data_IF_441225437387
#
_entry.id   IF_441225437387
#
_cell.length_a   1.000
_cell.length_b   1.000
_cell.length_c   1.000
_cell.angle_alpha   90.00
_cell.angle_beta   90.00
_cell.angle_gamma   90.00
#
_symmetry.space_group_name_H-M   'P 1'
#
loop_
_entity.id
_entity.type
_entity.pdbx_description
1 polymer ?
#
# COMPACT_ATOMS: atom_id res chain seq x y z
N UNK A 1 1.66 -16.66 -6.25
CA UNK A 1 1.11 -15.39 -7.22
C UNK A 1 2.80 -14.87 -6.99
N UNK A 2 2.97 -15.17 -8.52
CA UNK A 2 4.62 -14.53 -9.50
C UNK A 2 4.76 -12.84 -8.60
N UNK A 3 6.41 -13.35 -8.77
CA UNK A 3 6.75 -11.80 -8.09
C UNK A 3 6.02 -10.49 -8.72
N UNK A 4 6.26 -10.73 -10.02
CA UNK A 4 6.00 -10.03 -11.26
C UNK A 4 4.89 -9.34 -11.32
N UNK A 5 3.44 -10.13 -10.61
CA UNK A 5 2.28 -9.94 -10.45
C UNK A 5 2.19 -8.47 -9.45
N UNK A 6 2.93 -8.33 -8.03
CA UNK A 6 3.07 -7.35 -7.00
C UNK A 6 3.16 -6.36 -7.80
N UNK A 7 3.80 -5.86 -9.08
CA UNK A 7 4.75 -4.57 -9.50
C UNK A 7 3.48 -4.08 -10.15
N UNK A 8 2.39 -4.34 -10.75
CA UNK A 8 1.55 -3.90 -11.14
C UNK A 8 0.60 -3.25 -10.57
N UNK A 9 -0.19 -2.38 -10.72
CA UNK A 9 -1.69 -1.53 -9.87
C UNK A 9 -2.59 -2.61 -9.44
N UNK A 10 -3.13 -2.75 -8.66
CA UNK A 10 -3.95 -3.78 -7.76
C UNK A 10 -5.22 -4.10 -8.87
N UNK A 11 -5.70 -2.87 -9.35
CA UNK A 11 -6.57 -3.41 -10.14
C UNK A 11 -6.41 -4.22 -11.89
N UNK A 12 -4.96 -4.08 -11.67
CA UNK A 12 -5.30 -4.65 -13.26
C UNK A 12 -4.35 -6.08 -13.10
N UNK A 13 -4.21 -6.22 -11.74
CA UNK A 13 -4.14 -8.39 -11.58
C UNK A 13 -5.24 -8.90 -12.09
N UNK A 14 -4.73 -10.31 -12.78
CA UNK A 14 -5.62 -11.70 -13.03
C UNK A 14 -6.06 -11.20 -11.58
N UNK A 15 -7.67 -11.74 -11.73
CA UNK A 15 -8.40 -12.35 -10.66
C UNK A 15 -8.78 -10.75 -9.40
N UNK A 16 -8.80 -9.60 -9.83
CA UNK A 16 -8.71 -8.73 -9.12
C UNK A 16 -10.23 -8.51 -9.00
N UNK A 17 -11.22 -8.45 -8.06
CA UNK A 17 -12.21 -7.86 -7.34
C UNK A 17 -12.19 -7.08 -6.93
N UNK A 18 -13.12 -5.92 -7.11
CA UNK A 18 -13.81 -4.95 -6.12
C UNK A 18 -15.00 -5.48 -5.17
N UNK A 19 -14.69 -5.56 -4.14
CA UNK A 19 -16.03 -5.73 -2.83
C UNK A 19 -16.42 -4.60 -2.17
N UNK A 20 -15.69 -3.97 -2.28
CA UNK A 20 -16.31 -2.13 -1.42
C UNK A 20 -15.22 -1.22 -2.01
N UNK A 21 -16.49 -0.25 -1.88
CA UNK A 21 -16.02 1.21 -2.06
C UNK A 21 -15.86 1.74 -0.52
N UNK A 22 -15.24 2.83 -0.97
CA UNK A 22 -15.57 4.36 0.70
C UNK A 22 -15.06 5.75 -0.37
N UNK A 23 -15.48 6.32 0.47
CA UNK A 23 -15.05 7.70 0.52
C UNK A 23 -13.53 8.15 0.77
N UNK A 24 -12.79 8.51 -0.42
CA UNK A 24 -11.65 8.94 -0.59
C UNK A 24 -10.98 10.06 0.23
N UNK A 25 -11.79 11.01 0.45
CA UNK A 25 -11.71 12.26 1.51
C UNK A 25 -11.85 11.21 3.14
N UNK A 26 -11.94 10.05 3.34
CA UNK A 26 -12.53 9.68 4.44
C UNK A 26 -11.64 8.52 4.39
N UNK A 27 -10.22 8.46 4.23
CA UNK A 27 -9.48 7.06 4.20
C UNK A 27 -9.25 5.77 5.25
N UNK A 28 -9.27 6.56 6.57
CA UNK A 28 -9.59 5.80 7.31
C UNK A 28 -11.13 4.38 7.69
N UNK A 29 -11.95 4.55 6.64
CA UNK A 29 -13.48 4.23 6.78
C UNK A 29 -12.81 3.11 5.45
N UNK A 30 -11.96 3.27 4.68
CA UNK A 30 -11.65 2.39 4.05
C UNK A 30 -10.45 1.45 4.44
N UNK A 31 -9.80 1.59 5.39
CA UNK A 31 -8.72 0.90 6.00
C UNK A 31 -10.00 -0.05 7.02
N UNK A 32 -10.75 0.11 7.65
CA UNK A 32 -11.97 -0.38 8.56
C UNK A 32 -12.61 -1.46 7.61
N UNK A 33 -12.53 -1.05 6.38
CA UNK A 33 -13.66 -2.11 5.02
C UNK A 33 -12.61 -2.75 4.58
N UNK A 34 -11.20 -2.86 4.96
CA UNK A 34 -10.25 -3.88 4.49
C UNK A 34 -9.85 -4.79 5.55
N UNK A 35 -9.74 -4.30 7.41
CA UNK A 35 -10.12 -4.88 8.30
C UNK A 35 -11.15 -6.11 8.23
N UNK A 36 -12.25 -5.11 7.82
CA UNK A 36 -13.51 -6.63 8.00
C UNK A 36 -13.58 -7.27 6.88
N UNK A 37 -12.85 -6.95 5.96
CA UNK A 37 -13.08 -7.96 4.55
C UNK A 37 -12.26 -9.33 5.05
N UNK A 38 -11.10 -9.04 5.63
CA UNK A 38 -9.96 -9.92 5.82
C UNK A 38 -10.44 -10.70 6.63
N UNK A 39 -10.92 -9.85 8.42
CA UNK A 39 -11.65 -10.88 8.76
C UNK A 39 -12.71 -12.30 8.23
N UNK A 40 -13.84 -11.24 7.44
CA UNK A 40 -15.20 -12.19 6.94
C UNK A 40 -14.29 -12.98 6.21
N UNK A 41 -12.69 -12.98 5.58
CA UNK A 41 -12.61 -14.75 4.49
C UNK A 41 -11.66 -15.01 5.51
N UNK A 42 -11.49 -15.41 7.24
CA UNK A 42 -11.44 -16.00 8.08
C UNK A 42 -9.26 -15.65 7.89
N UNK A 43 -9.05 -14.45 7.61
CA UNK A 43 -8.06 -14.01 8.28
C UNK A 43 -7.82 -13.89 9.65
N UNK A 44 -7.07 -15.06 10.42
CA UNK A 44 -6.60 -15.03 11.80
C UNK A 44 -5.55 -13.53 12.00
N UNK A 45 -6.20 -12.75 12.37
CA UNK A 45 -5.21 -11.10 12.41
C UNK A 45 -4.41 -11.14 13.63
N UNK A 46 -4.43 -12.09 14.77
CA UNK A 46 -3.60 -12.18 15.75
C UNK A 46 -2.01 -12.51 15.89
N UNK A 47 -1.69 -12.95 14.02
CA UNK A 47 -0.73 -13.66 13.28
C UNK A 47 0.00 -12.42 12.47
N UNK A 48 1.13 -12.43 12.73
CA UNK A 48 2.02 -11.70 11.32
C UNK A 48 1.11 -11.75 9.74
N UNK A 49 1.18 -10.81 9.12
CA UNK A 49 1.09 -10.72 7.75
C UNK A 49 1.81 -9.96 7.01
N UNK A 50 2.16 -10.79 5.64
CA UNK A 50 2.69 -9.89 4.73
C UNK A 50 1.84 -8.67 4.19
N UNK A 51 2.49 -7.63 4.53
CA UNK A 51 1.67 -6.51 3.94
C UNK A 51 2.52 -5.72 3.01
N UNK A 52 1.43 -5.12 1.94
CA UNK A 52 2.16 -4.29 0.69
C UNK A 52 0.75 -3.48 0.60
N UNK A 53 2.50 -1.90 0.17
CA UNK A 53 1.22 -0.41 0.29
C UNK A 53 2.40 -0.37 -1.64
N UNK A 54 1.61 0.77 -1.46
CA UNK A 54 1.37 1.51 -3.02
C UNK A 54 1.68 3.25 -2.46
N UNK A 55 2.66 3.89 -3.13
CA UNK A 55 2.86 5.36 -3.15
C UNK A 55 3.11 5.43 -4.49
N UNK A 56 2.70 6.87 -4.70
CA UNK A 56 3.10 7.11 -6.47
C UNK A 56 3.49 8.97 -5.87
N UNK A 57 4.83 9.08 -7.40
CA UNK A 57 5.28 10.03 -7.16
C UNK A 57 5.37 10.97 -8.53
N UNK A 58 5.21 11.96 -8.44
CA UNK A 58 5.62 13.06 -9.49
C UNK A 58 6.71 12.80 -10.54
N UNK A 59 7.71 11.84 -9.41
CA UNK A 59 9.28 12.26 -10.58
C UNK A 59 10.03 10.68 -9.49
N UNK A 60 10.69 10.32 -11.00
CA UNK A 60 11.46 9.19 -10.40
C UNK A 60 12.34 9.37 -9.15
N UNK A 61 13.30 10.77 -9.00
CA UNK A 61 13.96 11.36 -7.89
C UNK A 61 12.77 11.39 -6.27
N UNK A 62 11.77 12.05 -6.45
CA UNK A 62 11.40 12.25 -5.40
C UNK A 62 10.48 10.01 -4.63
N UNK A 63 10.37 9.27 -5.57
CA UNK A 63 10.04 8.10 -5.71
C UNK A 63 11.55 7.77 -4.69
N UNK A 64 12.89 7.60 -5.37
CA UNK A 64 13.96 6.93 -5.68
C UNK A 64 14.36 7.50 -4.02
N UNK A 65 14.36 9.12 -3.01
CA UNK A 65 14.35 9.30 -2.03
C UNK A 65 13.62 8.90 -1.25
N UNK A 66 12.01 8.70 -1.21
CA UNK A 66 10.95 7.56 -0.44
C UNK A 66 11.90 6.67 -0.30
N UNK A 67 12.09 5.85 -1.26
CA UNK A 67 12.65 4.35 -1.11
C UNK A 67 13.57 4.19 -0.49
N UNK A 68 14.55 5.21 -0.23
CA UNK A 68 15.63 5.24 0.87
C UNK A 68 14.83 5.80 1.75
N UNK A 69 14.13 6.18 2.47
CA UNK A 69 13.91 6.71 3.71
C UNK A 69 12.81 5.74 3.99
N UNK A 70 12.07 4.43 3.39
CA UNK A 70 11.47 3.29 3.74
C UNK A 70 11.80 2.63 4.02
N UNK A 71 13.41 2.11 3.87
CA UNK A 71 14.55 1.66 4.16
C UNK A 71 14.63 1.98 5.93
N UNK A 72 14.98 2.82 6.05
CA UNK A 72 15.09 3.07 7.73
C UNK A 72 14.29 2.86 8.16
N UNK A 73 12.83 2.97 7.93
CA UNK A 73 11.80 2.26 8.54
C UNK A 73 11.46 1.17 8.30
N UNK A 74 12.71 0.36 8.05
CA UNK A 74 12.72 -1.38 7.89
C UNK A 74 11.62 -2.25 6.56
N UNK A 75 11.03 -1.02 6.18
CA UNK A 75 10.17 -1.47 4.53
C UNK A 75 11.40 -2.19 3.56
N UNK A 76 10.44 -3.17 2.56
CA UNK A 76 11.52 -3.85 1.38
C UNK A 76 10.97 -3.05 0.34
N UNK A 77 11.31 -2.47 -0.48
CA UNK A 77 10.87 -1.69 -1.51
C UNK A 77 11.28 -1.97 -3.23
N UNK A 78 10.31 -2.04 -3.67
CA UNK A 78 10.11 -2.13 -5.35
C UNK A 78 10.15 -0.70 -6.06
N UNK A 79 10.08 -1.08 -7.30
CA UNK A 79 10.17 0.13 -8.51
C UNK A 79 8.57 -0.97 -9.07
N UNK A 80 7.57 -0.68 -8.82
CA UNK A 80 6.62 -0.74 -9.45
C UNK A 80 6.13 0.02 -10.95
N UNK A 81 5.06 -0.43 -11.28
CA UNK A 81 4.92 0.06 -12.93
C UNK A 81 4.85 1.71 -12.45
N UNK A 82 4.95 2.20 -13.94
CA UNK A 82 4.48 3.84 -14.31
C UNK A 82 2.98 3.59 -14.74
N UNK A 83 2.30 4.50 -14.32
CA UNK A 83 0.74 4.65 -14.78
C UNK A 83 1.49 5.90 -16.11
N UNK A 84 0.74 6.08 -16.87
CA UNK A 84 0.63 6.77 -18.24
C UNK A 84 -0.42 7.60 -17.77
N UNK A 85 -0.74 7.56 -17.08
CA UNK A 85 -1.59 8.70 -16.84
C UNK A 85 -1.98 9.53 -15.35
N UNK A 86 -2.13 10.75 -15.16
CA UNK A 86 -2.21 11.34 -13.67
C UNK A 86 -0.70 12.35 -13.50
N UNK A 87 -1.18 12.62 -12.32
CA UNK A 87 0.30 14.11 -11.52
C UNK A 87 1.38 12.84 -11.21
N UNK A 88 1.12 11.86 -10.85
CA UNK A 88 1.79 10.97 -10.23
C UNK A 88 1.98 9.80 -10.95
N UNK A 89 2.69 9.78 -11.86
CA UNK A 89 2.68 8.11 -12.46
C UNK A 89 3.65 7.12 -11.90
N UNK A 90 4.70 7.75 -11.42
CA UNK A 90 5.82 7.05 -10.73
C UNK A 90 5.44 5.81 -9.67
N UNK A 91 5.12 4.65 -9.53
CA UNK A 91 5.01 3.56 -8.74
C UNK A 91 5.96 3.21 -8.02
N UNK A 92 5.97 3.29 -6.02
CA UNK A 92 6.37 2.54 -5.55
C UNK A 92 5.78 1.59 -4.69
N UNK A 93 6.20 0.63 -4.32
CA UNK A 93 5.21 -0.80 -3.67
C UNK A 93 6.42 -0.63 -2.31
N UNK A 94 5.73 -0.97 -1.17
CA UNK A 94 6.42 -0.91 0.05
C UNK A 94 6.15 -1.99 0.56
N UNK A 95 6.84 -3.19 0.97
CA UNK A 95 6.49 -4.34 1.30
C UNK A 95 6.98 -4.57 3.24
N UNK A 96 6.12 -5.31 4.29
CA UNK A 96 6.93 -5.81 5.05
C UNK A 96 6.10 -6.90 5.69
N UNK A 97 6.32 -7.31 6.76
CA UNK A 97 5.83 -8.40 7.50
C UNK A 97 5.54 -7.72 8.70
N UNK A 98 4.43 -8.26 9.19
CA UNK A 98 3.44 -7.85 11.02
C UNK A 98 2.41 -7.49 11.17
N UNK A 99 1.83 -7.45 12.16
CA UNK A 99 0.43 -7.30 12.28
C UNK A 99 -0.81 -6.52 11.58
N UNK A 100 -1.39 -6.71 11.75
CA UNK A 100 -2.78 -6.15 10.43
C UNK A 100 -4.14 -6.07 11.75
N UNK A 101 -3.93 -4.77 12.39
CA UNK A 101 -5.03 -3.86 13.50
C UNK A 101 -5.04 -2.79 12.90
N UNK A 102 -5.74 -2.20 13.57
CA UNK A 102 -6.46 -0.75 13.38
C UNK A 102 -5.26 0.50 13.85
N UNK A 103 -4.81 0.11 14.86
CA UNK A 103 -3.55 0.50 15.75
C UNK A 103 -2.19 1.05 14.40
N UNK A 104 -2.27 -0.33 14.11
CA UNK A 104 -0.52 -0.46 13.09
C UNK A 104 -1.19 0.36 11.78
N UNK A 105 -2.42 -0.16 11.23
CA UNK A 105 -3.04 0.67 9.47
C UNK A 105 -2.67 1.90 10.05
N UNK A 106 -3.69 2.98 11.53
CA UNK A 106 -3.76 4.16 11.43
C UNK A 106 -1.76 4.61 11.27
N UNK A 107 -0.96 3.75 11.99
CA UNK A 107 -0.04 4.41 12.47
C UNK A 107 1.09 4.36 11.13
N UNK A 108 0.92 3.52 10.45
CA UNK A 108 1.66 3.10 9.10
C UNK A 108 0.63 4.17 7.81
N UNK A 109 -0.40 4.53 7.85
CA UNK A 109 -0.75 5.47 7.12
C UNK A 109 -0.71 6.71 6.95
N UNK A 110 -0.37 7.01 8.68
CA UNK A 110 0.48 8.62 8.80
C UNK A 110 1.95 8.55 8.55
N UNK A 111 2.75 7.34 9.11
CA UNK A 111 4.07 7.60 8.00
C UNK A 111 4.40 7.93 6.85
N UNK A 112 3.58 6.58 6.11
CA UNK A 112 3.65 6.69 4.74
C UNK A 112 3.13 7.72 3.95
N UNK A 113 2.16 9.08 4.38
CA UNK A 113 1.32 9.80 3.94
C UNK A 113 2.59 10.90 3.60
N UNK A 114 3.25 11.08 5.45
CA UNK A 114 4.39 12.16 5.52
C UNK A 114 5.11 11.77 4.28
N UNK A 115 6.04 10.33 4.61
CA UNK A 115 7.11 10.44 2.96
C UNK A 115 6.57 10.29 2.05
N UNK A 116 5.55 10.18 1.62
CA UNK A 116 5.06 10.29 0.40
C UNK A 116 4.72 12.23 -0.16
N UNK A 117 4.10 12.74 0.84
CA UNK A 117 4.08 13.95 0.69
C UNK A 117 5.50 14.62 0.79
N UNK A 118 6.42 14.57 1.45
CA UNK A 118 7.29 15.37 1.60
C UNK A 118 8.13 14.95 0.14
N UNK A 119 7.69 13.69 -0.59
CA UNK A 119 8.90 13.42 -1.57
C UNK A 119 8.05 14.08 -3.06
N UNK A 120 7.02 14.63 -2.63
CA UNK A 120 6.01 15.11 -3.94
C UNK A 120 5.67 13.77 -4.27
N UNK A 121 4.98 13.02 -3.37
CA UNK A 121 3.71 11.90 -4.37
C UNK A 121 2.52 11.75 -3.14
N UNK A 122 1.90 10.41 -2.97
CA UNK A 122 0.97 10.57 -2.32
C UNK A 122 0.79 8.75 -1.88
N UNK A 123 0.14 8.65 -0.74
CA UNK A 123 -0.03 7.21 -0.19
C UNK A 123 -1.77 6.66 -1.02
N UNK A 124 -1.40 5.72 -1.63
CA UNK A 124 -3.24 5.68 -1.94
C UNK A 124 -3.76 4.50 -0.68
N UNK A 125 -2.68 3.68 -0.76
CA UNK A 125 -3.49 2.05 0.09
C UNK A 125 -2.58 1.10 0.68
N UNK A 126 -3.17 -0.29 0.86
CA UNK A 126 -2.42 -1.28 1.20
C UNK A 126 -3.12 -2.40 1.27
N UNK A 127 -2.40 -3.73 0.91
CA UNK A 127 -3.25 -4.83 0.90
C UNK A 127 -2.74 -5.97 1.83
N UNK A 128 -3.74 -6.82 2.30
CA UNK A 128 -2.47 -7.99 3.31
C UNK A 128 -2.84 -9.28 2.68
N UNK A 129 -2.62 -10.24 2.99
CA UNK A 129 -2.33 -11.88 2.46
C UNK A 129 -2.98 -12.47 3.56
N UNK A 130 -4.26 -13.46 3.34
CA UNK A 130 -5.06 -14.22 3.58
C UNK A 130 -4.42 -14.89 4.82
N UNK A 131 -3.44 -15.23 4.10
CA UNK A 131 -2.84 -16.85 5.38
C UNK A 131 -1.83 -16.54 5.79
#
# INVERSE_FOLDING_TARGET
MSLLNRLLQPWKRKGYEKLDTYDSSKPYEGDLAVLAQLKARGANLTRERHIVHYLYFATVAGRAEAAAQLKTHHYETRVGDTTAEGDHPYMLVAERTGLVNETEITRERRLLSSIAEANGGDYDGWEAALD
#
